data_IF_995633430100
#
_entry.id   IF_995633430100
#
_cell.length_a   1.000
_cell.length_b   1.000
_cell.length_c   1.000
_cell.angle_alpha   90.00
_cell.angle_beta   90.00
_cell.angle_gamma   90.00
#
_symmetry.space_group_name_H-M   'P 1'
#
loop_
_entity.id
_entity.type
_entity.pdbx_description
1 polymer ?
#
# COMPACT_ATOMS: atom_id res chain seq x y z
N UNK A 1 4.36 -49.16 6.86
CA UNK A 1 5.25 -48.89 6.00
C UNK A 1 4.90 -49.62 4.74
N UNK A 2 5.16 -48.26 3.80
CA UNK A 2 5.34 -47.84 2.41
C UNK A 2 6.20 -46.89 2.00
N UNK A 3 6.94 -47.45 1.00
CA UNK A 3 7.71 -46.21 0.84
C UNK A 3 8.00 -45.18 0.01
N UNK A 4 8.92 -44.21 0.80
CA UNK A 4 9.31 -43.14 -0.08
C UNK A 4 9.69 -43.38 -1.33
N UNK A 5 9.72 -42.36 -2.34
CA UNK A 5 10.30 -42.50 -3.91
C UNK A 5 10.07 -40.44 -4.48
N UNK A 6 11.27 -40.51 -4.11
CA UNK A 6 11.78 -39.27 -4.86
C UNK A 6 12.31 -39.21 -6.09
N UNK A 7 12.25 -38.70 -7.19
CA UNK A 7 13.54 -38.95 -8.50
C UNK A 7 14.35 -38.05 -7.91
N UNK A 8 15.89 -38.20 -8.26
CA UNK A 8 16.99 -37.61 -7.93
C UNK A 8 17.64 -36.25 -8.74
N UNK A 9 18.21 -35.12 -7.99
CA UNK A 9 18.92 -34.04 -8.70
C UNK A 9 19.87 -34.34 -9.58
N UNK A 10 19.85 -33.97 -11.22
CA UNK A 10 20.91 -33.73 -11.86
C UNK A 10 21.29 -32.58 -11.23
N UNK A 11 22.73 -33.11 -11.36
CA UNK A 11 23.63 -31.81 -10.81
C UNK A 11 24.30 -31.25 -12.08
N UNK A 12 24.53 -30.30 -12.80
CA UNK A 12 25.26 -30.24 -14.01
C UNK A 12 25.87 -28.60 -13.83
N UNK A 13 27.04 -28.73 -13.39
CA UNK A 13 28.00 -27.31 -13.23
C UNK A 13 29.31 -27.86 -14.64
N UNK A 14 29.85 -26.46 -14.39
CA UNK A 14 30.09 -25.26 -15.55
C UNK A 14 30.35 -25.40 -16.28
N UNK A 15 30.20 -25.07 -17.90
CA UNK A 15 30.95 -25.16 -18.99
C UNK A 15 31.51 -23.64 -19.24
N UNK A 16 32.86 -23.55 -19.57
CA UNK A 16 33.98 -22.22 -18.95
C UNK A 16 33.50 -20.99 -20.06
N UNK A 17 34.10 -20.08 -19.20
CA UNK A 17 34.35 -18.78 -19.65
C UNK A 17 35.01 -18.47 -20.79
N UNK A 18 34.92 -17.83 -22.22
CA UNK A 18 35.78 -17.65 -23.02
C UNK A 18 35.94 -16.20 -22.92
N UNK A 19 37.29 -15.78 -22.85
CA UNK A 19 37.67 -13.91 -22.29
C UNK A 19 37.64 -13.72 -23.89
N UNK A 20 38.24 -12.07 -23.80
CA UNK A 20 37.92 -11.02 -24.80
C UNK A 20 38.81 -11.01 -26.00
N UNK A 21 38.17 -11.03 -27.09
CA UNK A 21 39.63 -10.30 -28.17
C UNK A 21 39.44 -9.14 -28.57
N UNK A 22 40.73 -8.92 -28.18
CA UNK A 22 40.95 -7.49 -28.64
C UNK A 22 41.06 -6.52 -29.83
N UNK A 23 40.36 -5.12 -29.84
CA UNK A 23 40.71 -4.16 -30.93
C UNK A 23 41.34 -4.87 -32.48
N UNK A 24 40.87 -3.66 -33.07
CA UNK A 24 41.84 -3.02 -34.45
C UNK A 24 42.06 -1.44 -34.34
N UNK A 25 43.00 -0.98 -34.19
CA UNK A 25 43.58 0.66 -34.58
C UNK A 25 44.05 0.93 -35.57
N UNK A 26 43.89 1.79 -36.36
CA UNK A 26 44.35 2.49 -36.85
C UNK A 26 44.35 4.40 -36.60
N UNK A 27 44.93 4.92 -35.75
CA UNK A 27 45.83 5.60 -36.41
C UNK A 27 45.54 6.51 -37.80
N UNK A 28 46.01 8.17 -37.64
CA UNK A 28 46.89 9.05 -37.05
C UNK A 28 46.40 10.12 -37.36
N UNK A 29 46.46 10.82 -36.33
CA UNK A 29 46.92 12.56 -36.10
C UNK A 29 47.23 13.29 -37.38
N UNK A 30 46.64 14.52 -36.74
CA UNK A 30 46.89 16.35 -37.40
C UNK A 30 46.15 17.32 -36.68
N UNK A 31 46.77 18.16 -36.21
CA UNK A 31 46.77 19.10 -35.13
C UNK A 31 46.11 20.01 -35.94
N UNK A 32 45.41 21.09 -34.87
CA UNK A 32 45.31 22.77 -35.12
C UNK A 32 44.50 23.82 -35.89
N UNK A 33 43.77 24.26 -34.79
CA UNK A 33 43.41 25.55 -35.21
C UNK A 33 42.22 26.04 -35.97
N UNK A 34 41.25 26.49 -34.90
CA UNK A 34 40.68 28.51 -35.45
C UNK A 34 39.36 28.13 -36.64
N UNK A 35 38.09 27.93 -35.78
CA UNK A 35 36.83 28.83 -35.99
C UNK A 35 37.56 30.23 -36.92
N UNK A 36 35.92 30.67 -37.62
CA UNK A 36 34.38 30.49 -37.50
C UNK A 36 34.16 31.09 -38.70
N UNK A 37 33.06 30.66 -39.35
CA UNK A 37 32.40 30.98 -40.56
C UNK A 37 30.84 30.15 -40.14
N UNK A 38 29.96 31.63 -40.16
CA UNK A 38 28.44 31.48 -40.47
C UNK A 38 27.50 30.35 -41.26
N UNK A 39 26.54 29.46 -40.93
CA UNK A 39 25.56 29.06 -41.48
C UNK A 39 24.53 29.39 -40.71
N UNK A 40 23.46 29.32 -40.67
CA UNK A 40 22.23 30.11 -40.19
C UNK A 40 21.43 28.92 -40.74
N UNK A 41 20.94 27.21 -39.86
CA UNK A 41 19.63 27.02 -40.37
C UNK A 41 19.17 27.17 -38.89
N UNK A 42 17.32 26.63 -39.58
CA UNK A 42 16.53 27.19 -38.99
C UNK A 42 16.31 26.03 -37.90
N UNK A 43 16.57 26.45 -36.57
CA UNK A 43 16.17 25.42 -35.45
C UNK A 43 14.69 25.21 -35.61
N UNK A 44 14.24 24.17 -35.94
CA UNK A 44 12.74 23.61 -36.06
C UNK A 44 13.14 23.52 -34.19
N UNK A 45 11.27 24.35 -33.92
CA UNK A 45 11.30 24.62 -32.42
C UNK A 45 10.81 22.92 -31.94
N UNK A 46 11.77 22.39 -31.48
CA UNK A 46 11.46 21.24 -30.56
C UNK A 46 10.53 21.55 -29.51
N UNK A 47 9.34 21.58 -30.00
CA UNK A 47 7.73 21.44 -29.48
C UNK A 47 7.92 20.45 -28.44
N UNK A 48 8.97 20.49 -27.51
CA UNK A 48 8.69 19.26 -26.28
C UNK A 48 7.19 20.26 -25.80
N UNK A 49 5.87 19.48 -26.05
CA UNK A 49 4.75 19.45 -26.02
C UNK A 49 5.22 19.48 -24.17
N UNK A 50 4.38 20.65 -23.76
CA UNK A 50 4.67 20.64 -21.71
C UNK A 50 3.14 20.14 -22.23
N UNK A 51 3.04 18.77 -21.78
CA UNK A 51 2.00 18.21 -21.04
C UNK A 51 1.34 19.22 -19.82
N UNK A 52 0.56 19.86 -20.31
CA UNK A 52 -0.38 20.59 -19.46
C UNK A 52 -0.44 20.19 -18.49
N UNK A 53 0.19 20.10 -17.29
CA UNK A 53 -0.16 19.21 -16.18
C UNK A 53 -1.80 19.94 -15.17
N UNK A 54 -2.94 19.10 -15.39
CA UNK A 54 -3.76 18.90 -15.23
C UNK A 54 -4.29 19.87 -13.79
N UNK A 55 -5.01 20.39 -13.75
CA UNK A 55 -5.38 21.03 -12.57
C UNK A 55 -5.04 20.05 -10.92
N UNK A 56 -4.91 20.20 -9.63
CA UNK A 56 -5.25 19.15 -8.88
C UNK A 56 -5.95 18.72 -8.64
N UNK A 57 -7.07 19.10 -8.60
CA UNK A 57 -8.41 18.74 -8.44
C UNK A 57 -8.74 17.97 -9.41
N UNK A 58 -8.32 18.20 -10.50
CA UNK A 58 -9.19 17.10 -11.83
C UNK A 58 -8.09 15.64 -11.77
N UNK A 59 -7.16 15.55 -10.97
CA UNK A 59 -5.89 14.65 -11.08
C UNK A 59 -6.96 13.87 -9.56
N UNK A 60 -7.77 14.68 -8.74
CA UNK A 60 -8.27 14.02 -7.56
C UNK A 60 -9.46 13.33 -8.08
N UNK A 61 -10.19 14.03 -8.48
CA UNK A 61 -11.44 13.25 -9.29
C UNK A 61 -11.13 12.03 -10.52
N UNK A 62 -9.97 12.12 -11.05
CA UNK A 62 -10.04 10.59 -11.71
C UNK A 62 -9.65 9.86 -10.56
N UNK A 63 -8.99 9.98 -9.62
CA UNK A 63 -8.24 9.07 -8.81
C UNK A 63 -9.80 8.64 -8.09
N UNK A 64 -10.56 9.68 -7.83
CA UNK A 64 -11.90 8.99 -7.31
C UNK A 64 -12.88 8.09 -8.06
N UNK A 65 -12.60 8.44 -9.20
CA UNK A 65 -13.68 7.57 -9.75
C UNK A 65 -12.91 6.48 -10.42
N UNK A 66 -11.41 6.14 -10.02
CA UNK A 66 -10.88 5.20 -10.33
C UNK A 66 -11.06 4.12 -9.38
N UNK A 67 -11.24 4.53 -8.36
CA UNK A 67 -10.96 3.96 -6.68
C UNK A 67 -12.44 3.33 -6.97
N UNK A 68 -13.38 4.39 -7.26
CA UNK A 68 -14.69 3.79 -7.54
C UNK A 68 -15.21 2.76 -8.19
N UNK A 69 -14.41 2.78 -9.36
CA UNK A 69 -14.69 1.86 -10.82
C UNK A 69 -13.74 0.22 -10.21
N UNK A 70 -12.62 0.51 -9.35
CA UNK A 70 -11.96 -0.50 -8.78
C UNK A 70 -13.08 -1.39 -7.56
N UNK A 71 -13.31 -0.38 -6.90
CA UNK A 71 -14.41 -1.09 -5.71
C UNK A 71 -15.48 -1.45 -6.38
N UNK A 72 -16.50 -1.35 -7.52
CA UNK A 72 -17.29 -2.27 -8.46
C UNK A 72 -16.62 -3.80 -8.98
N UNK A 73 -15.81 -3.43 -9.65
CA UNK A 73 -14.65 -4.83 -9.71
C UNK A 73 -14.84 -5.89 -8.89
N UNK A 74 -13.95 -4.99 -7.81
CA UNK A 74 -13.79 -5.64 -6.66
C UNK A 74 -15.28 -6.40 -5.81
N UNK A 75 -16.51 -5.85 -5.72
CA UNK A 75 -17.51 -6.51 -5.56
C UNK A 75 -18.34 -7.38 -6.46
N UNK A 76 -17.90 -7.41 -8.01
CA UNK A 76 -18.46 -8.01 -9.16
C UNK A 76 -17.20 -9.41 -9.17
N UNK A 77 -16.19 -9.20 -8.16
CA UNK A 77 -15.03 -10.45 -8.47
C UNK A 77 -14.59 -10.35 -10.01
N UNK A 78 -14.60 -9.47 -10.82
CA UNK A 78 -14.31 -9.53 -12.56
C UNK A 78 -12.76 -9.01 -12.58
N UNK A 79 -11.98 -9.93 -13.11
CA UNK A 79 -10.85 -8.84 -13.92
C UNK A 79 -10.99 -7.70 -14.28
N UNK A 80 -9.81 -6.88 -14.53
CA UNK A 80 -9.65 -5.62 -14.98
C UNK A 80 -8.68 -5.39 -15.89
N UNK A 81 -8.52 -4.58 -16.89
CA UNK A 81 -7.57 -4.39 -17.46
C UNK A 81 -7.06 -2.93 -17.96
N UNK A 82 -5.91 -2.92 -18.20
CA UNK A 82 -5.01 -1.41 -18.56
C UNK A 82 -6.39 -0.74 -19.14
N UNK A 83 -6.35 -1.38 -20.86
CA UNK A 83 -7.25 -0.32 -21.34
C UNK A 83 -8.42 -0.19 -20.94
N UNK A 84 -9.30 -0.86 -20.22
CA UNK A 84 -10.53 -0.90 -19.67
C UNK A 84 -10.38 0.55 -18.64
N UNK A 85 -9.12 0.59 -17.69
CA UNK A 85 -9.06 1.88 -17.19
C UNK A 85 -9.22 3.10 -17.54
N UNK A 86 -8.43 2.92 -18.40
CA UNK A 86 -8.21 4.25 -19.74
C UNK A 86 -9.53 4.51 -20.39
N UNK A 87 -10.11 3.67 -20.73
CA UNK A 87 -11.55 4.22 -21.77
C UNK A 87 -12.38 4.46 -20.38
N UNK A 88 -12.79 3.68 -19.38
CA UNK A 88 -13.93 4.19 -18.58
C UNK A 88 -13.60 4.99 -17.92
N UNK A 89 -12.39 5.34 -17.22
CA UNK A 89 -11.99 6.27 -16.46
C UNK A 89 -11.60 7.57 -17.12
N UNK A 90 -10.67 7.59 -17.55
CA UNK A 90 -9.03 8.27 -17.59
C UNK A 90 -9.77 9.13 -19.03
N UNK A 91 -10.19 8.54 -19.85
CA UNK A 91 -10.53 9.01 -21.13
C UNK A 91 -9.67 9.52 -22.12
N UNK A 92 -9.44 11.13 -22.59
CA UNK A 92 -8.62 11.76 -22.97
C UNK A 92 -7.40 12.31 -22.13
N UNK A 93 -7.49 11.39 -20.49
CA UNK A 93 -6.30 12.27 -19.65
C UNK A 93 -5.44 10.83 -19.77
N UNK A 94 -5.43 10.42 -20.31
CA UNK A 94 -4.44 9.23 -20.84
C UNK A 94 -3.08 9.60 -20.04
N UNK A 95 -2.61 10.01 -20.75
CA UNK A 95 -0.99 10.57 -19.91
C UNK A 95 -0.64 10.47 -18.80
N UNK A 96 -1.75 10.52 -17.90
CA UNK A 96 -1.79 11.08 -16.28
C UNK A 96 -2.31 9.61 -15.43
N UNK A 97 -2.42 8.49 -16.70
CA UNK A 97 -2.24 7.20 -15.78
C UNK A 97 -1.18 6.98 -14.67
N UNK A 98 -0.40 6.70 -14.89
CA UNK A 98 0.60 6.03 -14.13
C UNK A 98 0.53 6.72 -12.46
N UNK A 99 0.22 8.18 -12.76
CA UNK A 99 0.29 9.01 -11.11
C UNK A 99 -1.41 8.54 -10.67
N UNK A 100 -2.43 8.58 -11.76
CA UNK A 100 -3.33 8.16 -11.25
C UNK A 100 -3.66 6.33 -10.37
N UNK A 101 -3.17 5.59 -11.38
CA UNK A 101 -3.23 4.19 -10.73
C UNK A 101 -2.31 3.97 -9.92
N UNK A 102 -1.20 4.46 -9.58
CA UNK A 102 -0.62 4.53 -8.39
C UNK A 102 -1.07 4.50 -7.09
N UNK A 103 -1.98 5.87 -7.28
CA UNK A 103 -2.62 6.80 -5.93
C UNK A 103 -3.87 5.76 -5.87
N UNK A 104 -4.60 5.52 -6.66
CA UNK A 104 -5.60 4.71 -6.49
C UNK A 104 -5.15 3.23 -5.60
N UNK A 105 -3.99 2.64 -6.24
CA UNK A 105 -3.96 1.32 -5.65
C UNK A 105 -3.35 1.74 -4.37
N UNK A 106 -2.56 2.57 -4.33
CA UNK A 106 -2.30 2.68 -2.48
C UNK A 106 -3.75 3.31 -1.69
N UNK A 107 -4.54 3.98 -2.04
CA UNK A 107 -5.98 4.16 -1.77
C UNK A 107 -6.85 3.25 -1.54
N UNK A 108 -6.46 2.04 -2.15
CA UNK A 108 -7.68 0.34 -2.36
C UNK A 108 -6.57 0.04 -1.45
N UNK A 109 -5.33 -0.16 -0.76
CA UNK A 109 -4.79 -0.97 -0.10
C UNK A 109 -5.11 -0.24 1.78
N UNK A 110 -4.76 1.21 1.61
CA UNK A 110 -4.85 1.92 2.99
C UNK A 110 -6.04 1.81 3.77
N UNK A 111 -7.14 2.48 2.64
CA UNK A 111 -8.76 2.92 3.14
C UNK A 111 -9.56 1.51 2.86
N UNK A 112 -9.05 0.68 1.89
CA UNK A 112 -9.90 -0.46 1.65
C UNK A 112 -9.72 -1.57 2.32
N UNK A 113 -8.46 -1.53 2.17
CA UNK A 113 -7.62 -3.13 2.79
C UNK A 113 -8.10 -4.19 1.52
N UNK A 114 -7.83 -3.49 0.14
CA UNK A 114 -7.79 -4.28 -1.05
C UNK A 114 -6.51 -4.06 -2.16
N UNK A 115 -5.76 -5.21 -2.21
CA UNK A 115 -4.50 -5.70 -3.07
C UNK A 115 -4.90 -5.83 -4.33
N UNK A 116 -4.55 -4.51 -5.57
CA UNK A 116 -4.50 -5.10 -7.20
C UNK A 116 -3.36 -5.64 -7.38
N UNK A 117 -3.66 -6.44 -7.66
CA UNK A 117 -2.50 -7.29 -8.02
C UNK A 117 -2.29 -7.72 -9.89
N UNK A 118 -1.28 -7.91 -10.58
CA UNK A 118 -0.97 -7.92 -11.84
C UNK A 118 -0.77 -9.36 -11.87
N UNK A 119 -1.71 -9.93 -12.76
CA UNK A 119 -1.85 -11.58 -12.92
C UNK A 119 -1.60 -12.14 -14.43
N UNK A 120 -1.68 -11.17 -15.61
CA UNK A 120 -0.62 -11.07 -16.99
C UNK A 120 -0.11 -9.63 -17.33
N UNK A 121 1.08 -9.78 -17.06
CA UNK A 121 1.58 -8.41 -17.87
C UNK A 121 1.82 -8.24 -19.09
N UNK A 122 1.29 -8.96 -20.16
CA UNK A 122 1.32 -9.07 -21.43
C UNK A 122 -0.47 -8.45 -21.55
N UNK A 123 -1.21 -8.39 -20.66
CA UNK A 123 -2.57 -8.11 -21.40
C UNK A 123 -2.53 -6.73 -20.13
N UNK A 124 -1.89 -6.25 -19.10
CA UNK A 124 -1.73 -5.65 -18.51
C UNK A 124 -3.18 -5.40 -17.22
N UNK A 125 -3.33 -6.82 -17.27
CA UNK A 125 -4.40 -7.78 -16.47
C UNK A 125 -4.31 -7.51 -15.09
N UNK A 126 -5.52 -7.20 -14.01
CA UNK A 126 -4.89 -6.93 -12.50
C UNK A 126 -6.50 -8.01 -12.23
N UNK A 127 -6.51 -8.19 -10.96
CA UNK A 127 -7.95 -8.76 -10.07
C UNK A 127 -7.42 -8.30 -8.73
N UNK A 128 -8.63 -7.71 -8.13
CA UNK A 128 -8.66 -7.12 -6.82
C UNK A 128 -8.96 -8.71 -5.73
N UNK A 129 -8.12 -8.40 -4.77
CA UNK A 129 -7.78 -9.66 -2.98
C UNK A 129 -8.27 -8.65 -1.78
N UNK A 130 -8.46 -9.57 -0.96
CA UNK A 130 -8.79 -8.82 0.34
C UNK A 130 -7.04 -8.48 0.64
N UNK A 131 -6.31 -7.99 1.12
CA UNK A 131 -5.52 -7.25 1.29
C UNK A 131 -4.71 -8.18 3.00
N UNK A 132 -3.93 -9.06 2.73
CA UNK A 132 -3.42 -10.28 3.72
C UNK A 132 -4.25 -11.71 4.00
N UNK A 133 -5.10 -11.33 3.09
CA UNK A 133 -5.80 -12.58 2.81
C UNK A 133 -7.06 -12.35 3.99
N UNK A 134 -7.07 -11.43 4.48
CA UNK A 134 -8.40 -11.25 5.74
C UNK A 134 -10.03 -11.19 5.17
N UNK A 135 -10.53 -11.94 5.71
CA UNK A 135 -11.96 -12.52 5.60
C UNK A 135 -13.38 -11.42 6.29
N UNK A 136 -12.72 -10.24 6.43
CA UNK A 136 -13.49 -9.37 7.28
C UNK A 136 -14.72 -8.69 6.52
N UNK A 137 -14.28 -8.97 5.03
CA UNK A 137 -15.22 -8.25 3.76
C UNK A 137 -15.62 -9.20 2.87
N UNK A 138 -15.95 -10.24 3.31
CA UNK A 138 -16.26 -11.86 2.41
C UNK A 138 -17.44 -11.46 2.45
N UNK A 139 -18.55 -11.09 3.39
CA UNK A 139 -19.67 -10.87 2.90
C UNK A 139 -20.43 -9.45 2.84
N UNK A 140 -19.71 -8.42 1.73
CA UNK A 140 -20.26 -7.14 1.53
C UNK A 140 -21.98 -7.09 1.11
N UNK A 141 -22.80 -6.46 2.14
CA UNK A 141 -24.15 -6.19 1.37
C UNK A 141 -23.95 -5.08 0.69
N UNK A 142 -24.80 -5.20 -0.15
CA UNK A 142 -25.14 -3.71 -0.97
C UNK A 142 -25.10 -2.59 -0.15
N UNK A 143 -24.00 -1.73 -1.04
CA UNK A 143 -23.63 -0.41 -0.56
C UNK A 143 -22.67 -0.55 0.66
N UNK A 144 -22.22 -1.57 1.07
CA UNK A 144 -21.20 -1.51 2.52
C UNK A 144 -19.78 -1.22 1.39
N UNK A 145 -19.02 -0.76 1.93
CA UNK A 145 -17.30 -0.58 1.79
C UNK A 145 -16.53 -1.71 2.44
N UNK A 146 -15.56 -1.91 1.60
CA UNK A 146 -14.57 -3.06 2.09
C UNK A 146 -13.94 -2.03 3.50
N UNK A 147 -13.82 -2.81 4.84
CA UNK A 147 -13.24 -2.00 5.93
C UNK A 147 -12.11 -2.67 5.78
N UNK A 148 -11.50 -3.62 5.67
CA UNK A 148 -10.39 -4.69 6.33
C UNK A 148 -8.97 -3.53 6.14
N UNK A 149 -9.19 -1.99 5.48
CA UNK A 149 -7.70 -1.29 5.30
C UNK A 149 -7.76 -0.62 6.64
N UNK A 150 -8.60 -0.14 7.44
CA UNK A 150 -9.12 0.33 8.60
C UNK A 150 -8.43 -0.76 9.71
N UNK A 151 -8.95 -1.90 9.77
CA UNK A 151 -8.45 -2.73 10.72
C UNK A 151 -7.23 -3.47 10.13
N UNK A 152 -6.60 -3.54 9.51
CA UNK A 152 -4.52 -3.41 9.34
C UNK A 152 -4.27 -2.63 9.73
N UNK A 153 -4.68 -1.23 10.22
CA UNK A 153 -3.80 -0.05 10.31
C UNK A 153 -3.80 -0.51 11.96
N UNK A 154 -5.40 -0.81 12.76
CA UNK A 154 -5.70 -1.08 14.15
C UNK A 154 -4.59 -1.86 14.63
N UNK A 155 -4.59 -3.20 13.83
CA UNK A 155 -4.02 -4.34 13.85
C UNK A 155 -2.66 -4.25 14.26
N UNK A 156 -2.11 -2.82 13.06
CA UNK A 156 -0.41 -2.78 12.74
C UNK A 156 -0.21 -1.89 14.46
N UNK A 157 -1.03 -0.76 15.25
CA UNK A 157 -0.96 0.01 15.82
C UNK A 157 -0.38 -1.09 17.09
N UNK A 158 -1.83 -1.45 16.92
CA UNK A 158 -1.30 -2.61 18.17
C UNK A 158 0.03 -3.74 18.41
N UNK A 159 0.47 -3.99 17.41
CA UNK A 159 1.72 -4.42 17.02
C UNK A 159 2.90 -4.15 17.30
N UNK A 160 2.71 -2.92 16.80
CA UNK A 160 4.12 -1.76 17.34
C UNK A 160 4.24 -1.53 18.61
N UNK A 161 2.76 -1.65 19.76
CA UNK A 161 2.89 -0.92 21.19
C UNK A 161 3.13 -2.50 21.72
N UNK A 162 3.28 -3.60 21.54
CA UNK A 162 4.14 -4.07 22.48
C UNK A 162 2.53 -5.54 22.63
N UNK A 163 1.42 -5.57 21.90
CA UNK A 163 0.40 -6.61 21.55
C UNK A 163 -0.54 -5.88 22.71
N UNK A 164 -1.19 -4.62 23.24
CA UNK A 164 -1.52 -4.38 23.83
C UNK A 164 -1.47 -2.82 23.68
N UNK A 165 -2.66 -1.81 23.36
CA UNK A 165 -2.99 -0.78 22.82
C UNK A 165 -3.89 -0.09 23.90
N UNK A 166 -3.91 1.25 24.73
CA UNK A 166 -4.46 2.02 25.50
C UNK A 166 -5.84 2.75 24.29
N UNK A 167 -7.22 2.58 25.25
CA UNK A 167 -8.54 2.92 23.89
C UNK A 167 -8.07 4.37 23.42
N UNK A 168 -7.45 5.16 24.03
CA UNK A 168 -6.88 6.62 23.42
C UNK A 168 -5.93 6.89 22.72
N UNK A 169 -4.65 5.73 22.68
CA UNK A 169 -4.31 5.97 21.35
C UNK A 169 -4.80 5.46 20.26
N UNK A 170 -5.30 4.94 19.95
CA UNK A 170 -6.38 4.06 18.75
C UNK A 170 -7.38 5.29 18.56
N UNK A 171 -8.33 6.09 19.50
CA UNK A 171 -8.79 6.97 19.31
C UNK A 171 -8.34 8.14 18.42
N UNK A 172 -6.41 8.82 19.31
CA UNK A 172 -5.93 9.77 18.58
C UNK A 172 -5.81 9.04 17.06
N UNK A 173 -5.14 7.71 17.01
CA UNK A 173 -4.80 7.51 15.13
C UNK A 173 -6.25 7.75 14.44
N UNK A 174 -7.45 6.87 14.84
CA UNK A 174 -8.61 7.77 14.14
C UNK A 174 -8.79 8.76 14.03
N UNK A 175 -8.58 9.74 14.82
CA UNK A 175 -8.62 11.41 14.71
C UNK A 175 -7.57 11.76 13.88
N UNK A 176 -6.12 11.48 13.64
CA UNK A 176 -5.33 11.76 12.54
C UNK A 176 -5.95 11.22 11.28
N UNK A 177 -6.76 10.60 10.75
CA UNK A 177 -7.57 9.76 9.80
C UNK A 177 -8.77 10.73 9.43
N UNK A 178 -9.13 11.45 10.20
CA UNK A 178 -10.84 12.49 10.30
C UNK A 178 -11.84 11.28 10.14
N UNK A 179 -11.57 10.42 11.40
CA UNK A 179 -12.54 9.59 11.43
C UNK A 179 -13.27 9.73 12.84
N UNK A 180 -13.69 10.18 13.40
CA UNK A 180 -14.25 10.72 14.63
C UNK A 180 -15.35 9.62 15.10
N UNK A 181 -15.14 9.55 16.41
CA UNK A 181 -15.99 8.58 17.28
C UNK A 181 -16.93 9.84 17.63
N UNK A 182 -18.24 8.69 18.10
CA UNK A 182 -20.05 9.31 17.91
C UNK A 182 -20.29 10.26 16.90
N UNK A 183 -19.21 10.12 15.71
CA UNK A 183 -19.69 10.42 14.66
C UNK A 183 -20.06 9.38 13.44
N UNK A 184 -20.84 9.37 12.44
CA UNK A 184 -21.49 8.42 11.21
C UNK A 184 -20.47 8.94 9.81
N UNK A 185 -19.11 7.92 10.06
CA UNK A 185 -18.47 7.78 8.91
C UNK A 185 -18.92 7.44 7.75
N UNK A 186 -18.60 7.48 6.59
CA UNK A 186 -19.29 7.31 5.43
C UNK A 186 -19.22 6.27 4.74
N UNK A 187 -17.33 5.59 5.14
CA UNK A 187 -16.74 4.46 4.63
C UNK A 187 -16.86 3.42 5.69
N UNK A 188 -17.02 3.56 7.07
CA UNK A 188 -16.91 2.71 8.27
C UNK A 188 -17.69 2.70 9.08
N UNK A 189 -19.03 3.43 8.93
CA UNK A 189 -19.97 4.00 10.03
C UNK A 189 -19.42 4.58 11.54
N UNK A 190 -20.00 4.26 12.52
CA UNK A 190 -19.78 4.57 13.84
C UNK A 190 -18.34 4.36 14.54
N UNK A 191 -17.52 4.37 14.23
CA UNK A 191 -15.92 4.07 14.86
C UNK A 191 -16.33 3.29 15.66
N UNK A 192 -17.08 3.61 17.03
CA UNK A 192 -16.73 3.22 18.62
C UNK A 192 -16.95 1.71 18.43
N UNK A 193 -18.63 1.73 17.93
CA UNK A 193 -19.41 0.23 17.68
C UNK A 193 -18.78 -0.55 16.76
N UNK A 194 -18.10 -0.21 15.09
CA UNK A 194 -16.74 -1.01 14.92
C UNK A 194 -16.03 -1.65 15.28
N UNK A 195 -15.01 -1.12 16.13
CA UNK A 195 -13.56 -1.26 17.40
C UNK A 195 -14.42 -2.19 17.96
N UNK A 196 -15.44 -2.10 18.74
CA UNK A 196 -16.17 -2.49 20.57
C UNK A 196 -16.88 -3.34 20.30
N UNK A 197 -17.80 -3.51 19.05
CA UNK A 197 -18.98 -4.65 19.02
C UNK A 197 -18.51 -5.25 17.63
N UNK A 198 -18.06 -5.19 16.95
CA UNK A 198 -18.21 -5.70 15.33
C UNK A 198 -17.12 -6.38 15.17
N UNK A 199 -15.75 -6.02 15.84
CA UNK A 199 -14.37 -6.41 15.34
C UNK A 199 -14.65 -7.28 16.72
N UNK A 200 -14.96 -7.17 17.73
CA UNK A 200 -14.76 -7.89 18.84
C UNK A 200 -15.71 -9.60 18.48
N UNK A 201 -17.13 -9.04 18.23
CA UNK A 201 -18.04 -10.23 17.62
C UNK A 201 -17.30 -11.24 16.86
N UNK A 202 -16.76 -10.37 15.69
CA UNK A 202 -15.71 -11.35 14.49
C UNK A 202 -14.78 -11.55 15.20
N UNK A 203 -14.06 -11.37 16.29
CA UNK A 203 -13.03 -11.86 16.74
C UNK A 203 -11.60 -11.22 15.90
N UNK A 204 -11.73 -10.72 15.40
CA UNK A 204 -10.24 -9.51 15.01
C UNK A 204 -9.91 -9.24 16.34
N UNK A 205 -10.68 -7.92 17.06
CA UNK A 205 -10.31 -7.71 18.52
C UNK A 205 -10.69 -7.95 19.55
N UNK A 206 -9.38 -7.97 20.85
CA UNK A 206 -10.41 -7.98 22.07
C UNK A 206 -9.95 -6.80 22.74
N UNK A 207 -11.78 -6.30 23.35
CA UNK A 207 -11.50 -4.91 23.64
C UNK A 207 -11.88 -5.04 25.55
N UNK A 208 -11.23 -4.57 26.72
CA UNK A 208 -11.08 -4.81 27.64
C UNK A 208 -11.05 -4.07 28.91
N UNK A 209 -11.65 -3.91 29.58
CA UNK A 209 -11.00 -2.80 30.95
C UNK A 209 -9.56 -3.16 31.78
N UNK A 210 -8.56 -2.24 31.83
CA UNK A 210 -7.20 -2.34 32.17
C UNK A 210 -7.40 -2.97 33.90
N UNK A 211 -7.40 -3.89 34.01
CA UNK A 211 -7.38 -4.76 35.63
C UNK A 211 -6.56 -3.28 36.47
N UNK A 212 -7.38 -3.27 37.54
CA UNK A 212 -6.84 -2.50 38.36
C UNK A 212 -6.66 -1.32 38.31
N UNK A 213 -6.71 -0.60 37.20
CA UNK A 213 -7.47 1.50 36.90
C UNK A 213 -8.25 1.48 37.74
N UNK A 214 -8.41 2.78 38.59
CA UNK A 214 -9.18 3.72 38.98
C UNK A 214 -8.56 5.12 38.66
N UNK A 215 -9.35 5.94 37.33
CA UNK A 215 -10.42 5.45 36.82
C UNK A 215 -10.50 4.48 35.94
N UNK A 216 -11.63 4.12 35.25
CA UNK A 216 -11.75 2.70 34.33
C UNK A 216 -11.11 3.01 33.37
N UNK A 217 -10.21 2.12 32.68
CA UNK A 217 -9.31 2.28 31.37
C UNK A 217 -9.58 1.25 30.71
N UNK A 218 -9.26 1.18 29.17
CA UNK A 218 -9.54 -0.11 28.39
C UNK A 218 -8.82 -0.03 27.56
N UNK A 219 -8.12 -1.40 27.08
CA UNK A 219 -7.55 -1.46 25.56
C UNK A 219 -8.04 -2.46 24.89
N UNK A 220 -7.33 -2.09 23.45
CA UNK A 220 -7.28 -2.97 22.10
C UNK A 220 -6.00 -3.96 22.55
N UNK A 221 -6.80 -5.52 21.90
CA UNK A 221 -5.56 -6.39 21.57
C UNK A 221 -6.12 -7.00 20.38
N UNK A 222 -5.08 -7.51 19.59
CA UNK A 222 -5.56 -8.88 18.58
C UNK A 222 -6.42 -9.72 19.02
N UNK A 223 -7.64 -10.17 18.63
CA UNK A 223 -8.24 -11.40 19.02
C UNK A 223 -8.26 -12.55 17.96
N UNK A 224 -8.22 -14.00 18.17
CA UNK A 224 -8.45 -15.12 18.23
C UNK A 224 -8.23 -15.17 16.82
N UNK A 225 -9.13 -14.50 15.88
CA UNK A 225 -9.35 -14.85 14.00
C UNK A 225 -7.87 -13.83 13.60
N UNK A 226 -8.08 -12.85 14.14
CA UNK A 226 -6.51 -11.80 13.88
C UNK A 226 -5.57 -13.17 13.57
N UNK A 227 -4.95 -13.33 14.63
CA UNK A 227 -3.89 -14.56 14.36
C UNK A 227 -4.43 -15.96 14.13
N UNK A 228 -5.19 -16.28 13.89
CA UNK A 228 -5.49 -17.32 12.36
C UNK A 228 -5.42 -16.84 11.10
N UNK A 229 -5.63 -15.61 10.47
CA UNK A 229 -5.73 -15.17 9.17
C UNK A 229 -4.38 -14.48 9.45
N UNK A 230 -3.80 -13.71 9.76
CA UNK A 230 -2.56 -13.09 9.39
C UNK A 230 -1.55 -13.37 10.93
N UNK A 231 -0.55 -12.54 11.05
CA UNK A 231 0.54 -12.59 11.37
C UNK A 231 1.05 -10.92 11.97
N UNK A 232 1.37 -10.47 13.39
CA UNK A 232 2.07 -9.16 13.33
C UNK A 232 2.91 -8.99 12.42
N UNK A 233 4.05 -10.08 12.04
CA UNK A 233 4.61 -9.69 11.24
C UNK A 233 3.95 -9.26 9.52
N UNK A 234 3.43 -10.20 9.54
CA UNK A 234 2.81 -9.73 8.22
C UNK A 234 1.97 -8.26 7.84
N UNK A 235 1.42 -7.84 9.44
CA UNK A 235 0.62 -6.50 8.85
C UNK A 235 1.78 -5.53 9.09
N UNK A 236 2.96 -5.41 10.08
CA UNK A 236 3.54 -4.64 9.77
C UNK A 236 4.98 -4.71 8.32
N UNK A 237 4.97 -5.71 8.04
CA UNK A 237 5.60 -5.98 6.61
C UNK A 237 4.81 -5.42 5.51
N UNK A 238 3.44 -5.63 5.69
CA UNK A 238 2.42 -4.59 4.37
C UNK A 238 2.60 -3.25 4.71
N UNK A 239 2.35 -3.03 6.22
CA UNK A 239 2.33 -1.76 5.93
C UNK A 239 3.78 -0.73 5.72
N UNK A 240 4.75 -1.67 6.07
CA UNK A 240 5.91 -0.98 5.40
C UNK A 240 5.89 -0.94 3.78
N UNK A 241 5.71 -1.99 3.44
CA UNK A 241 5.61 -1.77 1.95
C UNK A 241 4.67 -0.69 1.39
N UNK A 242 3.35 -0.51 1.89
CA UNK A 242 2.43 0.32 1.39
C UNK A 242 2.90 2.09 1.68
N UNK A 243 3.12 2.34 2.71
CA UNK A 243 3.73 3.65 2.65
C UNK A 243 4.73 4.12 2.36
N UNK A 244 5.81 3.28 2.46
CA UNK A 244 7.39 4.04 2.39
C UNK A 244 7.23 5.02 3.86
N UNK A 245 6.07 4.64 4.58
CA UNK A 245 6.32 5.15 6.02
C UNK A 245 7.67 4.88 6.52
N UNK A 246 8.48 5.87 6.85
CA UNK A 246 10.13 5.84 7.86
C UNK A 246 9.98 5.42 8.93
N UNK A 247 9.72 4.23 9.40
CA UNK A 247 9.45 3.27 10.55
C UNK A 247 10.14 4.32 11.45
N UNK A 248 11.36 4.74 11.16
CA UNK A 248 12.35 5.38 12.17
C UNK A 248 11.55 6.71 12.52
N UNK A 249 10.62 7.58 11.69
CA UNK A 249 9.77 8.96 12.09
C UNK A 249 8.73 8.11 13.41
N UNK A 250 8.26 7.01 13.02
CA UNK A 250 7.26 6.67 13.79
C UNK A 250 7.66 6.30 15.05
N UNK A 251 9.00 5.38 15.17
CA UNK A 251 9.86 5.10 16.37
C UNK A 251 10.51 5.86 17.12
N UNK A 252 10.86 7.14 16.42
CA UNK A 252 11.02 8.52 17.22
C UNK A 252 10.37 9.14 17.81
N UNK A 253 8.60 9.12 17.38
CA UNK A 253 7.45 9.53 18.04
C UNK A 253 7.40 8.86 19.32
N UNK A 254 7.58 7.45 19.03
CA UNK A 254 7.09 6.42 20.16
C UNK A 254 8.58 6.67 21.33
N UNK A 255 9.68 6.90 20.69
CA UNK A 255 10.95 7.04 21.81
C UNK A 255 10.70 8.31 22.40
N UNK A 256 10.12 9.52 22.04
CA UNK A 256 10.28 10.70 23.02
C UNK A 256 9.02 10.59 24.02
N UNK A 257 8.36 9.67 24.10
CA UNK A 257 7.05 9.44 25.33
C UNK A 257 8.25 8.67 26.26
N UNK A 258 9.31 8.21 26.67
CA UNK A 258 10.01 7.14 27.65
C UNK A 258 11.27 8.05 27.95
N UNK A 259 11.06 9.59 28.26
CA UNK A 259 11.71 9.61 29.45
C UNK A 259 11.39 11.25 30.43
N UNK A 260 10.87 11.37 31.21
CA UNK A 260 12.11 11.61 32.30
C UNK A 260 10.76 11.34 33.44
N UNK A 261 11.62 9.91 34.26
CA UNK A 261 10.97 10.08 35.80
C UNK A 261 12.04 8.97 36.34
N UNK A 262 13.25 9.40 36.00
CA UNK A 262 14.53 8.45 37.24
C UNK A 262 15.59 9.48 37.78
N UNK A 263 15.28 10.20 38.28
CA UNK A 263 16.65 10.74 38.70
C UNK A 263 16.06 10.95 40.36
N UNK A 264 16.18 9.21 41.29
CA UNK A 264 15.93 10.08 42.65
C UNK A 264 17.16 10.35 43.52
N UNK A 265 16.88 10.30 44.83
CA UNK A 265 17.56 11.10 45.91
C UNK A 265 17.40 12.05 46.50
#
# INVERSE_FOLDING_TARGET
MSELRQPEADLQAPVQAQGPVEAQVFGAAGEEAASPSSSSSPVAPSFSAYAESLPQEALTVLMADLVAFLLLKYRTKEPICKAEMLNMVLGDHRDHFPVVFSQACECMQLVFGVDVKEVDPRECTYVLVPTLGLTCDAVLSDGQRPKAGLLVLILGQIALYGDRTPEEDVWELLSIMEVDVGEQHCIYGEPRELLTEVWVQEGYLEYRQVPHCDPARYEFLWGPRAYAETSKWQVLEHLLRVNGWDLRSFLSLCAEGVSDEEEGA
#
